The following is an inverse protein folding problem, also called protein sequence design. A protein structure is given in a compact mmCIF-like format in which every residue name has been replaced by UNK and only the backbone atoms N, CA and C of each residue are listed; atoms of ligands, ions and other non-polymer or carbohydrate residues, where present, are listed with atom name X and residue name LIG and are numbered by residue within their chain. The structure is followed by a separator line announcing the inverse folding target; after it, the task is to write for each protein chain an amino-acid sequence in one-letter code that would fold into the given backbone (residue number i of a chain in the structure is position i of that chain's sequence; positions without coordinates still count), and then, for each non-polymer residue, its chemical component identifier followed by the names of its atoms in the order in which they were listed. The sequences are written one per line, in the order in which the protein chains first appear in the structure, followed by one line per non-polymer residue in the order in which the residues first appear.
data_IF_923854641830
#
_entry.id   IF_923854641830
#
_cell.length_a   1.000
_cell.length_b   1.000
_cell.length_c   1.000
_cell.angle_alpha   90.00
_cell.angle_beta   90.00
_cell.angle_gamma   90.00
#
_symmetry.space_group_name_H-M   'P 1'
#
loop_
_entity.id
_entity.type
_entity.pdbx_description
1 polymer ?
#
# COMPACT_ATOMS: atom_id res chain seq x y z
N UNK A 1 8.40 6.35 -6.61
CA UNK A 1 7.27 6.99 -6.00
C UNK A 1 7.95 7.20 -4.43
N UNK A 2 8.21 8.75 -4.15
CA UNK A 2 8.55 8.94 -2.93
C UNK A 2 7.71 9.42 -1.93
N UNK A 3 7.99 9.03 -0.28
CA UNK A 3 6.93 8.60 0.52
C UNK A 3 5.87 9.83 0.57
N UNK A 4 6.55 11.09 0.31
CA UNK A 4 5.55 12.23 0.99
C UNK A 4 4.35 12.40 -0.57
N UNK A 5 4.94 11.99 -1.68
CA UNK A 5 3.76 11.64 -2.62
C UNK A 5 3.08 10.05 -1.82
N UNK A 6 2.99 9.55 -1.72
CA UNK A 6 2.62 8.04 -1.17
C UNK A 6 1.71 8.52 -0.35
N UNK A 7 2.51 9.42 0.78
CA UNK A 7 1.41 9.92 1.87
C UNK A 7 0.18 10.78 1.48
N UNK A 8 0.53 11.27 0.33
CA UNK A 8 -0.52 12.00 0.16
C UNK A 8 -1.35 11.71 -0.67
N UNK A 9 -1.37 10.54 -1.25
CA UNK A 9 -2.00 9.66 -1.90
C UNK A 9 -2.77 8.61 -0.93
N UNK A 10 -2.41 8.44 0.07
CA UNK A 10 -2.97 7.50 1.15
C UNK A 10 -4.08 8.45 1.73
N UNK A 11 -3.72 9.16 2.33
CA UNK A 11 -4.87 10.34 2.70
C UNK A 11 -6.23 10.97 2.21
N UNK A 12 -5.91 11.24 0.60
CA UNK A 12 -6.82 11.39 -0.31
C UNK A 12 -7.79 10.36 -0.67
N UNK A 13 -7.11 9.11 -0.36
CA UNK A 13 -7.89 7.70 -0.41
C UNK A 13 -8.77 7.86 0.77
N UNK A 14 -8.25 8.27 2.08
CA UNK A 14 -9.11 8.11 3.32
C UNK A 14 -9.95 8.95 3.12
N UNK A 15 -9.77 10.25 2.90
CA UNK A 15 -10.58 11.34 2.72
C UNK A 15 -11.70 10.66 1.79
N UNK A 16 -11.98 10.14 0.23
CA UNK A 16 -12.45 10.26 -0.89
C UNK A 16 -13.16 8.68 -0.50
N UNK A 17 -12.50 7.66 0.11
CA UNK A 17 -13.54 6.80 0.47
C UNK A 17 -13.74 5.93 1.69
N UNK A 18 -13.30 6.79 2.90
CA UNK A 18 -13.96 5.95 4.27
C UNK A 18 -14.31 7.25 4.59
N UNK A 19 -14.32 8.76 4.33
CA UNK A 19 -14.66 9.68 4.65
C UNK A 19 -14.11 10.46 6.38
N UNK A 20 -12.24 9.97 6.10
CA UNK A 20 -11.58 10.30 7.17
C UNK A 20 -11.13 10.85 6.60
N UNK A 21 -10.89 12.34 7.53
CA UNK A 21 -10.22 13.80 6.95
C UNK A 21 -9.02 14.14 7.78
N UNK A 22 -7.64 14.27 7.23
CA UNK A 22 -6.39 14.40 7.83
C UNK A 22 -5.89 13.05 9.63
N UNK A 23 -6.13 11.99 8.96
CA UNK A 23 -5.63 11.48 10.61
C UNK A 23 -4.61 11.43 10.92
N UNK A 24 -4.50 11.73 12.07
CA UNK A 24 -2.77 11.54 12.54
C UNK A 24 -2.18 10.41 12.20
N UNK A 25 -1.34 10.80 11.53
CA UNK A 25 -0.27 9.66 11.18
C UNK A 25 -0.01 8.47 12.25
N UNK A 26 -0.17 8.46 13.30
CA UNK A 26 -0.05 7.81 13.99
C UNK A 26 -1.06 7.16 15.51
N UNK A 27 -2.48 7.84 14.95
CA UNK A 27 -3.74 7.03 15.51
C UNK A 27 -3.85 5.67 15.10
N UNK A 28 -4.03 5.09 15.69
CA UNK A 28 -4.46 4.20 15.98
C UNK A 28 -6.31 4.24 15.08
N UNK A 29 -6.12 3.85 13.83
CA UNK A 29 -7.46 3.93 12.93
C UNK A 29 -8.38 2.88 13.34
N UNK A 30 -8.01 1.45 13.55
CA UNK A 30 -9.38 1.35 14.11
C UNK A 30 -10.34 1.80 15.46
N UNK A 31 -9.44 2.27 16.45
CA UNK A 31 -9.88 2.78 17.69
C UNK A 31 -10.74 4.11 17.48
N UNK A 32 -9.79 4.91 16.55
CA UNK A 32 -9.93 6.20 16.31
C UNK A 32 -11.46 6.74 15.83
N UNK A 33 -11.20 5.95 14.22
CA UNK A 33 -12.45 5.89 12.90
C UNK A 33 -12.92 4.64 12.77
N UNK A 34 -12.74 3.38 13.40
CA UNK A 34 -13.51 2.50 13.63
C UNK A 34 -13.66 1.14 12.25
N UNK A 35 -12.01 1.88 11.88
CA UNK A 35 -11.65 1.28 10.91
C UNK A 35 -11.19 -0.15 10.87
N UNK A 36 -12.32 -0.91 10.16
CA UNK A 36 -11.92 -2.51 10.39
C UNK A 36 -11.70 -3.10 9.59
N UNK A 37 -11.74 -4.60 9.37
CA UNK A 37 -11.16 -5.29 8.37
C UNK A 37 -11.57 -5.70 6.84
N UNK A 38 -12.91 -4.66 7.14
CA UNK A 38 -14.08 -4.47 5.70
C UNK A 38 -12.76 -3.79 5.01
N UNK A 39 -13.12 -2.73 5.60
CA UNK A 39 -12.27 -1.27 5.10
C UNK A 39 -10.42 -1.44 4.52
N UNK A 40 -10.28 -2.75 5.76
CA UNK A 40 -8.63 -2.77 5.19
C UNK A 40 -8.94 -4.02 3.77
N UNK A 41 -9.99 -4.33 3.28
CA UNK A 41 -9.69 -5.19 2.24
C UNK A 41 -10.12 -3.46 0.97
N UNK A 42 -10.51 -2.99 1.51
CA UNK A 42 -11.02 -2.01 0.42
C UNK A 42 -9.87 -0.87 0.22
N UNK A 43 -8.80 -0.92 1.47
CA UNK A 43 -7.69 0.37 0.87
C UNK A 43 -6.35 -0.43 0.29
N UNK A 44 -6.66 -2.00 0.45
CA UNK A 44 -6.10 -3.02 -0.58
C UNK A 44 -5.67 -3.05 -1.72
N UNK A 45 -7.41 -2.52 -2.14
CA UNK A 45 -7.56 -2.45 -3.63
C UNK A 45 -6.96 -0.99 -4.07
N UNK A 46 -7.45 -0.15 -3.44
CA UNK A 46 -6.82 1.15 -3.87
C UNK A 46 -5.08 1.16 -3.83
N UNK A 47 -4.74 0.28 -2.93
CA UNK A 47 -3.34 0.28 -3.13
C UNK A 47 -2.88 -0.42 -4.13
N UNK A 48 -3.26 -1.57 -4.63
CA UNK A 48 -3.18 -1.79 -5.95
C UNK A 48 -3.46 -1.52 -7.12
N UNK A 49 -4.34 -0.17 -7.17
CA UNK A 49 -4.54 0.77 -8.30
C UNK A 49 -3.48 1.64 -8.48
N UNK A 50 -3.21 2.28 -7.17
CA UNK A 50 -1.75 3.28 -6.76
C UNK A 50 -1.05 2.51 -7.44
N UNK A 51 -0.23 1.15 -7.10
CA UNK A 51 0.82 0.62 -7.38
C UNK A 51 0.74 0.16 -9.00
N UNK A 52 -0.75 -0.11 -9.55
CA UNK A 52 -0.88 -0.72 -11.09
C UNK A 52 -0.04 -1.99 -10.07
N UNK A 53 -0.46 -2.87 -9.21
CA UNK A 53 0.04 -4.29 -9.19
C UNK A 53 -0.93 -5.15 -8.68
N UNK A 54 -0.67 -6.52 -8.45
CA UNK A 54 -1.48 -6.97 -7.73
C UNK A 54 -0.69 -7.58 -6.74
N UNK A 55 -1.25 -7.42 -5.29
CA UNK A 55 -1.18 -7.97 -4.09
C UNK A 55 -1.37 -9.56 -3.63
N UNK A 56 0.45 -9.96 -3.30
CA UNK A 56 0.06 -11.92 -3.24
C UNK A 56 -0.64 -11.80 -2.07
N UNK A 57 -1.05 -12.81 -1.64
CA UNK A 57 -1.76 -13.59 -0.58
C UNK A 57 -1.00 -13.02 1.01
N UNK A 58 0.62 -13.46 0.72
CA UNK A 58 0.92 -13.25 2.00
C UNK A 58 1.23 -11.72 2.11
N UNK A 59 1.20 -10.69 1.21
CA UNK A 59 1.78 -9.33 1.52
C UNK A 59 0.09 -8.46 1.95
N UNK A 60 -0.94 -9.46 1.66
CA UNK A 60 -2.68 -8.91 2.09
C UNK A 60 -2.68 -9.08 3.46
N UNK A 61 -2.11 -10.70 3.71
CA UNK A 61 -1.87 -10.73 5.39
C UNK A 61 -1.38 -9.89 6.05
N UNK A 62 0.04 -9.48 5.56
CA UNK A 62 0.88 -8.74 6.71
C UNK A 62 -0.47 -7.16 6.57
N UNK A 63 -0.91 -7.11 5.85
CA UNK A 63 -1.63 -5.76 5.82
C UNK A 63 -2.40 -5.58 6.89
N UNK A 64 -3.34 -6.72 7.32
CA UNK A 64 -3.92 -6.77 8.05
C UNK A 64 -3.38 -6.46 9.61
N UNK A 65 -2.34 -6.27 9.98
CA UNK A 65 -1.81 -6.19 11.48
C UNK A 65 -1.81 -4.54 11.47
N UNK A 66 -1.98 -3.54 9.83
CA UNK A 66 -1.48 -2.22 10.30
C UNK A 66 -2.49 -1.32 10.62
N UNK A 67 -2.08 -0.38 11.70
CA UNK A 67 -3.32 0.37 12.65
C UNK A 67 -3.18 1.78 12.11
N UNK A 68 -2.03 1.82 11.79
CA UNK A 68 -1.68 3.44 11.81
C UNK A 68 -1.61 3.96 10.14
N UNK A 69 -1.45 5.12 9.98
CA UNK A 69 -1.02 5.70 8.78
C UNK A 69 0.27 5.84 8.26
N UNK A 70 1.21 5.59 8.88
CA UNK A 70 2.54 5.31 8.94
C UNK A 70 2.76 4.41 9.05
N UNK A 71 2.07 3.65 9.45
CA UNK A 71 2.78 1.69 9.20
C UNK A 71 2.21 1.29 7.70
N UNK A 72 0.82 2.22 7.39
CA UNK A 72 0.59 2.13 5.85
C UNK A 72 1.52 2.66 5.04
N UNK A 73 1.99 3.48 5.12
CA UNK A 73 3.15 4.48 4.77
C UNK A 73 4.48 3.09 4.36
N UNK A 74 4.79 3.08 5.49
CA UNK A 74 5.84 1.76 5.87
C UNK A 74 5.74 0.76 4.69
N UNK A 75 4.58 0.21 4.77
CA UNK A 75 4.47 -1.31 3.82
C UNK A 75 4.17 -1.10 2.56
N UNK A 76 3.68 0.29 1.77
CA UNK A 76 3.97 0.56 0.33
C UNK A 76 5.08 0.62 0.13
N UNK A 77 6.26 1.49 0.82
CA UNK A 77 7.41 1.80 0.56
C UNK A 77 8.11 0.06 0.12
N UNK A 78 7.94 -0.92 1.61
CA UNK A 78 8.01 -2.18 1.39
C UNK A 78 8.02 -2.68 -0.02
N UNK A 79 6.58 -2.55 -0.50
CA UNK A 79 5.47 -3.27 -1.35
C UNK A 79 6.42 -2.87 -3.14
N UNK A 80 6.88 -1.37 -2.76
CA UNK A 80 7.55 -0.48 -3.88
C UNK A 80 8.92 -0.53 -4.27
N UNK A 81 9.64 -1.32 -3.24
CA UNK A 81 11.02 -1.56 -3.09
C UNK A 81 11.08 -2.95 -3.64
N UNK A 82 10.29 -3.95 -2.98
CA UNK A 82 10.50 -4.97 -3.50
C UNK A 82 9.78 -5.38 -4.80
N UNK A 83 8.81 -4.76 -5.55
CA UNK A 83 9.00 -5.15 -6.79
C UNK A 83 10.34 -4.20 -7.59
N UNK A 84 10.69 -3.06 -7.27
CA UNK A 84 11.79 -2.72 -7.80
C UNK A 84 12.84 -3.50 -7.90
N UNK A 85 13.21 -3.65 -7.21
CA UNK A 85 14.11 -5.04 -7.10
C UNK A 85 13.92 -6.14 -7.83
N UNK A 86 13.02 -6.74 -7.98
CA UNK A 86 12.49 -7.52 -8.11
C UNK A 86 12.49 -7.80 -10.28
N UNK A 87 11.76 -6.53 -10.66
CA UNK A 87 11.86 -5.69 -11.82
C UNK A 87 13.33 -5.89 -12.32
N UNK A 88 14.08 -6.29 -13.09
CA UNK A 88 15.22 -6.36 -13.81
C UNK A 88 15.28 -5.15 -14.72
N UNK A 89 15.41 -5.18 -14.78
CA UNK A 89 15.19 -4.26 -15.63
C UNK A 89 14.85 -4.14 -16.86
N UNK A 90 14.96 -5.16 -16.16
CA UNK A 90 14.07 -4.64 -16.54
C UNK A 90 14.00 -5.33 -17.32
N UNK A 91 13.94 -5.51 -16.86
CA UNK A 91 13.41 -5.80 -17.31
C UNK A 91 13.75 -6.37 -17.60
N UNK A 92 14.17 -6.64 -17.86
CA UNK A 92 14.17 -7.13 -17.96
C UNK A 92 13.84 -8.07 -18.40
N UNK A 93 14.18 -8.48 -18.52
CA UNK A 93 13.99 -9.38 -18.73
C UNK A 93 14.20 -9.90 -18.39
N UNK A 94 14.50 -9.61 -18.50
CA UNK A 94 14.23 -10.33 -19.05
C UNK A 94 14.15 -11.12 -18.77
N UNK A 95 15.22 -11.30 -18.93
CA UNK A 95 14.81 -11.90 -19.57
C UNK A 95 14.55 -12.40 -19.85
N UNK A 96 14.90 -12.90 -19.54
CA UNK A 96 14.96 -13.33 -19.96
C UNK A 96 14.89 -13.90 -19.92
N UNK A 97 15.71 -14.05 -19.71
CA UNK A 97 15.05 -14.41 -20.20
C UNK A 97 15.23 -15.10 -19.96
N UNK A 98 15.54 -15.09 -19.75
CA UNK A 98 15.25 -15.26 -20.20
C UNK A 98 14.85 -16.12 -20.51
N UNK A 99 15.10 -16.06 -20.16
CA UNK A 99 14.45 -16.11 -20.64
C UNK A 99 14.09 -16.78 -20.77
N UNK A 100 14.80 -16.88 -20.66
CA UNK A 100 14.57 -17.60 -20.78
C UNK A 100 14.46 -17.56 -20.94
#
# INVERSE_FOLDING_TARGET
MGRDAIQAAILRIFDEKFEIREPGLDENLRDVYEFDSIDAVELLREIEILLNTQLTRAEKKNAMEIRTINQILDYIEALSLARHLASPSGSDQQVSSVEP
#
